data_IF_879314455074
#
_entry.id   IF_879314455074
#
_cell.length_a   1.000
_cell.length_b   1.000
_cell.length_c   1.000
_cell.angle_alpha   90.00
_cell.angle_beta   90.00
_cell.angle_gamma   90.00
#
_symmetry.space_group_name_H-M   'P 1'
#
loop_
_entity.id
_entity.type
_entity.pdbx_description
1 polymer ?
#
# COMPACT_ATOMS: atom_id res chain seq x y z
N UNK A 1 -15.21 -0.90 33.91
CA UNK A 1 -15.02 -0.51 32.55
C UNK A 1 -13.91 0.45 33.33
N UNK A 2 -12.59 0.32 32.72
CA UNK A 2 -11.75 1.56 33.24
C UNK A 2 -11.97 2.56 31.59
N UNK A 3 -12.31 4.02 32.18
CA UNK A 3 -12.35 4.93 31.11
C UNK A 3 -10.96 5.49 30.74
N UNK A 4 -10.25 5.60 29.90
CA UNK A 4 -8.81 6.04 29.12
C UNK A 4 -9.12 7.44 28.91
N UNK A 5 -8.33 8.31 29.19
CA UNK A 5 -8.42 9.73 28.82
C UNK A 5 -7.79 9.83 27.85
N UNK A 6 -8.26 10.42 26.35
CA UNK A 6 -7.97 10.94 24.98
C UNK A 6 -6.13 11.28 25.37
N UNK A 7 -5.76 12.09 26.63
CA UNK A 7 -4.72 12.36 26.79
C UNK A 7 -3.99 11.71 27.06
N UNK A 8 -4.26 10.16 27.87
CA UNK A 8 -3.07 9.11 28.59
C UNK A 8 -2.65 8.89 27.60
N UNK A 9 -1.36 8.31 27.39
CA UNK A 9 -0.40 7.75 26.82
C UNK A 9 -0.69 6.33 26.00
N UNK A 10 -0.84 6.12 25.12
CA UNK A 10 -1.24 5.10 24.23
C UNK A 10 0.15 4.00 23.47
N UNK A 11 1.05 4.91 23.24
CA UNK A 11 2.36 4.65 22.15
C UNK A 11 3.28 5.42 22.21
N UNK A 12 4.66 4.96 22.96
CA UNK A 12 6.06 5.30 22.72
C UNK A 12 6.17 5.02 21.25
N UNK A 13 6.48 5.64 20.31
CA UNK A 13 7.11 5.16 18.99
C UNK A 13 8.59 6.20 18.70
N UNK A 14 9.59 4.75 18.67
CA UNK A 14 11.12 5.49 18.53
C UNK A 14 11.34 6.26 16.95
N UNK A 15 11.74 7.12 17.00
CA UNK A 15 11.96 7.45 15.38
C UNK A 15 13.99 7.63 15.33
N UNK A 16 14.81 7.34 14.15
CA UNK A 16 16.22 7.84 14.13
C UNK A 16 16.07 9.17 13.87
N UNK A 17 16.78 9.60 15.90
CA UNK A 17 16.87 11.06 15.52
C UNK A 17 17.85 11.76 14.26
N UNK A 18 18.02 13.05 14.12
CA UNK A 18 19.40 13.44 13.12
C UNK A 18 20.34 14.13 13.62
N UNK A 19 20.51 13.47 14.85
CA UNK A 19 21.61 13.90 15.54
C UNK A 19 22.37 12.51 16.15
N UNK A 20 21.66 11.33 15.42
CA UNK A 20 22.52 9.91 16.43
C UNK A 20 21.56 9.23 17.23
N UNK A 21 20.60 9.58 17.82
CA UNK A 21 20.22 9.20 19.19
C UNK A 21 18.74 8.98 18.63
N UNK A 22 17.75 7.82 19.15
CA UNK A 22 16.62 7.48 18.89
C UNK A 22 15.45 8.76 19.98
N UNK A 23 14.99 9.24 19.34
CA UNK A 23 13.80 9.58 19.96
C UNK A 23 12.87 9.04 20.26
N UNK A 24 12.39 8.76 21.90
CA UNK A 24 10.61 8.46 22.18
C UNK A 24 9.58 9.55 21.86
N UNK A 25 9.31 9.03 20.89
CA UNK A 25 7.63 10.08 20.30
C UNK A 25 6.43 9.44 21.22
N UNK A 26 6.00 10.41 22.39
CA UNK A 26 4.94 9.71 23.21
C UNK A 26 3.14 10.51 22.42
N UNK A 27 2.42 9.43 22.17
CA UNK A 27 1.52 9.46 21.33
C UNK A 27 0.33 8.87 22.52
N UNK A 28 -0.64 10.07 22.68
CA UNK A 28 -1.63 9.97 23.32
C UNK A 28 -2.98 8.94 22.41
N UNK A 29 -3.64 8.72 22.85
CA UNK A 29 -4.83 7.76 22.36
C UNK A 29 -5.78 8.62 21.41
N UNK A 30 -5.87 10.01 21.76
CA UNK A 30 -6.48 10.77 20.14
C UNK A 30 -5.59 11.20 19.29
N UNK A 31 -4.44 10.66 19.59
CA UNK A 31 -3.69 10.56 18.01
C UNK A 31 -3.75 9.64 17.52
N UNK A 32 -3.23 8.55 17.95
CA UNK A 32 -4.31 7.34 17.48
C UNK A 32 -5.59 7.58 16.73
N UNK A 33 -6.55 8.03 17.20
CA UNK A 33 -7.83 7.91 17.12
C UNK A 33 -8.03 8.73 15.93
N UNK A 34 -7.53 9.77 16.03
CA UNK A 34 -7.32 10.98 14.91
C UNK A 34 -7.37 9.99 13.30
N UNK A 35 -6.02 9.47 13.77
CA UNK A 35 -5.90 9.10 12.20
C UNK A 35 -6.40 7.93 11.86
N UNK A 36 -7.14 7.38 12.71
CA UNK A 36 -8.16 6.10 12.62
C UNK A 36 -9.56 6.58 12.08
N UNK A 37 -9.60 7.70 12.86
CA UNK A 37 -11.19 8.73 12.35
C UNK A 37 -10.96 8.94 10.78
N UNK A 38 -9.67 9.46 10.46
CA UNK A 38 -9.73 9.86 9.26
C UNK A 38 -9.73 8.66 8.28
N UNK A 39 -9.22 7.80 8.32
CA UNK A 39 -8.88 6.35 7.62
C UNK A 39 -10.44 5.72 7.40
N UNK A 40 -11.36 6.02 8.52
CA UNK A 40 -12.88 5.76 8.66
C UNK A 40 -13.45 6.44 7.69
N UNK A 41 -13.24 7.73 8.04
CA UNK A 41 -14.15 8.57 6.77
C UNK A 41 -13.49 8.48 5.17
N UNK A 42 -12.49 8.41 4.98
CA UNK A 42 -11.80 8.35 3.39
C UNK A 42 -11.54 6.77 2.94
N UNK A 43 -11.63 5.93 3.74
CA UNK A 43 -11.80 4.39 3.24
C UNK A 43 -13.11 3.81 3.33
N UNK A 44 -14.11 4.34 2.99
CA UNK A 44 -15.37 3.75 3.19
C UNK A 44 -15.79 2.23 2.94
N UNK A 45 -14.69 2.39 1.74
CA UNK A 45 -15.00 0.83 0.92
C UNK A 45 -14.45 -0.80 2.16
N UNK A 46 -13.54 -0.44 2.67
CA UNK A 46 -13.50 -1.31 3.17
C UNK A 46 -14.49 -2.32 4.47
N UNK A 47 -14.77 -3.36 4.40
CA UNK A 47 -16.31 -3.89 4.60
C UNK A 47 -15.20 -5.57 5.72
N UNK A 48 -16.36 -5.40 6.76
CA UNK A 48 -15.91 -6.66 7.95
C UNK A 48 -16.07 -8.55 6.90
N UNK A 49 -14.60 -9.17 6.64
CA UNK A 49 -14.22 -9.61 6.54
C UNK A 49 -13.35 -9.66 5.40
N UNK A 50 -13.12 -8.41 4.81
CA UNK A 50 -12.20 -8.33 3.13
C UNK A 50 -10.26 -8.53 4.04
N UNK A 51 -9.75 -8.91 3.17
CA UNK A 51 -8.65 -9.33 2.99
C UNK A 51 -7.61 -7.73 3.27
N UNK A 52 -6.23 -7.89 4.00
CA UNK A 52 -5.38 -7.04 4.43
C UNK A 52 -4.44 -7.78 4.38
N UNK A 53 -3.16 -7.22 3.56
CA UNK A 53 -1.26 -7.74 3.33
C UNK A 53 -1.13 -6.85 4.41
N UNK A 54 -0.80 -7.19 5.66
CA UNK A 54 0.14 -6.33 6.75
C UNK A 54 1.49 -6.53 6.22
N UNK A 55 2.18 -6.07 5.08
CA UNK A 55 3.64 -6.10 4.62
C UNK A 55 4.60 -4.91 5.25
N UNK A 56 3.85 -3.37 5.79
CA UNK A 56 4.69 -2.67 6.49
C UNK A 56 5.13 -3.04 7.99
N UNK A 57 6.37 -2.35 8.47
CA UNK A 57 6.98 -2.70 9.98
C UNK A 57 5.44 -2.17 10.76
N UNK A 58 4.92 -2.81 11.84
CA UNK A 58 4.41 -2.38 13.02
C UNK A 58 4.80 -1.80 13.82
N UNK A 59 5.99 -1.81 14.17
CA UNK A 59 7.24 -0.39 14.80
C UNK A 59 7.08 0.78 14.13
N UNK A 60 6.44 1.05 12.81
CA UNK A 60 6.29 2.74 12.21
C UNK A 60 4.70 2.59 12.48
N UNK A 61 4.79 4.08 12.37
CA UNK A 61 3.20 4.49 12.68
C UNK A 61 2.25 4.21 11.77
N UNK A 62 3.43 4.43 10.30
CA UNK A 62 2.24 4.28 8.95
C UNK A 62 1.60 2.79 9.17
N UNK A 63 2.50 1.57 9.98
CA UNK A 63 1.99 0.45 9.37
C UNK A 63 0.74 0.25 10.30
N UNK A 64 1.39 0.99 11.73
CA UNK A 64 0.75 0.39 12.77
C UNK A 64 -1.02 0.83 12.75
N UNK A 65 -0.82 1.99 12.40
CA UNK A 65 -2.30 2.43 12.16
C UNK A 65 -3.36 2.16 10.55
N UNK A 66 -2.18 2.29 9.40
CA UNK A 66 -3.30 1.84 8.49
C UNK A 66 -3.57 0.16 7.69
N UNK A 67 -2.45 -0.08 8.29
CA UNK A 67 -2.59 -1.49 7.83
C UNK A 67 -3.04 -2.62 8.98
N UNK A 68 -2.81 -1.53 10.60
CA UNK A 68 -3.68 -3.16 11.10
C UNK A 68 -4.64 -2.11 12.30
N UNK A 69 -4.43 -1.46 12.54
CA UNK A 69 -5.52 -0.97 13.88
C UNK A 69 -7.14 0.00 12.91
N UNK A 70 -6.67 0.51 11.77
CA UNK A 70 -7.80 0.75 11.24
C UNK A 70 -8.85 -0.32 10.65
N UNK A 71 -8.08 -1.20 9.51
CA UNK A 71 -9.08 -2.58 9.02
C UNK A 71 -9.13 -3.57 10.68
N UNK A 72 -8.49 -3.81 11.51
CA UNK A 72 -8.78 -4.20 12.30
C UNK A 72 -10.25 -3.85 13.15
N UNK A 73 -10.69 -2.66 13.46
CA UNK A 73 -11.91 -2.01 13.75
C UNK A 73 -13.06 -1.87 12.74
N UNK A 74 -12.58 -2.26 11.48
CA UNK A 74 -13.54 -2.63 10.70
C UNK A 74 -13.81 -3.85 9.81
N UNK A 75 -13.17 -4.54 11.00
CA UNK A 75 -13.40 -6.35 10.87
C UNK A 75 -13.05 -6.96 9.77
N UNK A 76 -11.80 -6.05 9.25
CA UNK A 76 -11.24 -7.04 8.29
C UNK A 76 -10.45 -8.04 8.12
N UNK A 77 -9.75 -9.15 7.87
CA UNK A 77 -8.96 -10.36 7.93
C UNK A 77 -7.47 -9.89 7.81
N UNK A 78 -7.00 -9.94 8.90
CA UNK A 78 -4.95 -8.79 8.83
C UNK A 78 -4.64 -10.37 8.24
N UNK A 79 -3.73 -10.11 7.00
CA UNK A 79 -2.68 -11.20 6.94
C UNK A 79 -1.08 -10.54 6.61
N UNK A 80 -0.74 -11.40 7.74
CA UNK A 80 0.90 -10.91 7.98
C UNK A 80 1.92 -11.36 7.69
N UNK A 81 2.71 -11.28 7.25
CA UNK A 81 4.14 -11.67 6.29
C UNK A 81 4.60 -12.09 6.86
N UNK A 82 4.81 -13.51 7.56
CA UNK A 82 6.06 -14.45 8.13
C UNK A 82 7.63 -14.31 7.60
N UNK A 83 7.59 -13.81 6.89
CA UNK A 83 8.66 -13.43 5.64
C UNK A 83 9.19 -12.16 5.22
N UNK A 84 10.76 -11.94 5.13
CA UNK A 84 10.80 -10.56 4.76
C UNK A 84 10.32 -10.47 3.31
N UNK A 85 9.57 -8.71 3.48
CA UNK A 85 8.80 -8.62 2.21
C UNK A 85 9.75 -8.98 0.70
N UNK A 86 9.47 -9.53 0.00
CA UNK A 86 10.35 -9.66 -1.62
C UNK A 86 9.04 -9.47 -2.32
N UNK A 87 9.25 -8.64 -3.48
CA UNK A 87 7.98 -8.29 -4.92
C UNK A 87 7.45 -9.88 -5.14
N UNK A 88 7.93 -11.25 -5.48
CA UNK A 88 7.41 -12.74 -5.02
C UNK A 88 6.60 -12.69 -3.98
N UNK A 89 6.87 -12.69 -2.69
CA UNK A 89 6.19 -13.23 -1.43
C UNK A 89 4.86 -12.14 -1.32
N UNK A 90 5.21 -10.88 -2.00
CA UNK A 90 3.95 -9.90 -1.45
C UNK A 90 2.74 -10.17 -2.94
N UNK A 91 3.32 -10.51 -4.31
CA UNK A 91 2.41 -10.98 -5.26
C UNK A 91 1.56 -12.28 -4.90
N UNK A 92 2.37 -13.40 -4.28
CA UNK A 92 2.10 -14.61 -3.95
C UNK A 92 0.49 -14.30 -3.00
N UNK A 93 1.44 -13.61 -1.60
CA UNK A 93 -0.02 -12.91 -0.74
C UNK A 93 -1.06 -11.99 -1.14
N UNK A 94 -0.93 -11.46 -2.21
CA UNK A 94 -2.27 -10.77 -3.01
C UNK A 94 -2.99 -11.73 -3.85
N UNK A 95 -2.14 -12.40 -4.43
CA UNK A 95 -2.96 -13.35 -5.18
C UNK A 95 -4.09 -14.27 -4.21
N UNK A 96 -3.18 -14.61 -2.96
CA UNK A 96 -4.52 -15.36 -2.12
C UNK A 96 -5.30 -14.74 -1.11
N UNK A 97 -4.72 -13.44 -1.09
CA UNK A 97 -5.86 -12.93 0.37
C UNK A 97 -6.54 -11.79 -0.65
N UNK A 98 -6.54 -11.53 -2.24
CA UNK A 98 -7.13 -10.30 -2.85
C UNK A 98 -7.41 -9.20 -2.24
N UNK A 99 -6.81 -8.48 -1.54
CA UNK A 99 -6.58 -7.11 -0.83
C UNK A 99 -7.65 -6.24 -1.87
N UNK A 100 -8.56 -5.51 -0.83
CA UNK A 100 -9.52 -4.40 -1.64
C UNK A 100 -8.17 -3.33 -1.44
N UNK A 101 -7.38 -2.88 -0.35
CA UNK A 101 -6.98 -1.73 0.22
C UNK A 101 -5.20 -2.57 -0.12
N UNK A 102 -4.33 -1.61 -1.17
CA UNK A 102 -3.02 -2.49 -0.45
C UNK A 102 -2.37 -0.98 -0.05
N UNK A 103 -1.70 -1.10 1.30
CA UNK A 103 -0.52 -0.12 1.69
C UNK A 103 0.77 -0.13 1.68
N UNK A 104 1.88 0.49 0.65
CA UNK A 104 2.88 0.25 0.16
C UNK A 104 4.21 1.57 0.43
N UNK A 105 5.17 0.89 0.82
CA UNK A 105 5.96 2.18 0.27
C UNK A 105 6.74 2.24 -0.88
N UNK A 106 7.07 3.29 -2.05
CA UNK A 106 7.60 3.27 -3.47
C UNK A 106 8.67 2.08 -3.57
N UNK A 107 9.32 2.06 -2.98
CA UNK A 107 10.21 0.82 -3.71
C UNK A 107 9.92 -0.12 -3.53
N UNK A 108 8.83 -1.03 -3.31
CA UNK A 108 8.20 -2.13 -3.61
C UNK A 108 7.01 -2.10 -5.11
N UNK A 109 6.24 -1.10 -5.09
CA UNK A 109 5.92 -0.67 -6.50
C UNK A 109 6.40 -0.39 -7.31
N UNK A 110 6.87 0.15 -7.21
CA UNK A 110 8.38 0.41 -8.53
C UNK A 110 8.98 -0.94 -8.67
N UNK A 111 9.83 -1.45 -7.63
CA UNK A 111 10.22 -3.05 -8.22
C UNK A 111 9.37 -3.54 -9.13
N UNK A 112 8.27 -4.05 -8.35
CA UNK A 112 7.33 -4.41 -9.11
C UNK A 112 6.71 -4.27 -10.85
N UNK A 113 6.63 -3.17 -10.87
CA UNK A 113 6.35 -2.47 -12.04
C UNK A 113 7.60 -2.45 -12.89
N UNK A 114 8.82 -2.41 -12.62
CA UNK A 114 9.92 -2.16 -13.43
C UNK A 114 10.84 -3.99 -13.25
N UNK A 115 9.84 -4.59 -13.06
CA UNK A 115 10.57 -5.93 -13.06
C UNK A 115 9.10 -6.99 -14.27
N UNK A 116 7.95 -6.33 -13.84
CA UNK A 116 7.12 -7.09 -14.41
C UNK A 116 6.59 -6.61 -15.82
N UNK A 117 6.64 -5.17 -15.55
CA UNK A 117 5.43 -4.18 -16.97
C UNK A 117 7.04 -3.81 -17.79
N UNK A 118 7.81 -2.96 -17.13
CA UNK A 118 8.64 -2.14 -18.10
C UNK A 118 9.66 -2.99 -19.14
N UNK A 119 10.24 -4.23 -18.69
CA UNK A 119 10.39 -4.75 -19.77
C UNK A 119 9.42 -5.73 -20.71
N UNK A 120 8.43 -5.12 -20.77
CA UNK A 120 7.45 -5.66 -21.94
C UNK A 120 6.89 -4.37 -22.69
N UNK A 121 7.52 -3.21 -22.04
CA UNK A 121 7.03 -2.15 -22.51
C UNK A 121 8.61 -1.57 -23.55
N UNK A 122 9.50 -1.86 -23.13
CA UNK A 122 10.64 -2.02 -24.29
C UNK A 122 11.18 -3.11 -25.30
N UNK A 123 10.02 -3.85 -25.42
CA UNK A 123 9.49 -4.77 -26.92
C UNK A 123 9.79 -3.72 -27.82
N UNK A 124 10.67 -3.81 -29.09
CA UNK A 124 10.70 -3.25 -30.34
C UNK A 124 9.18 -3.12 -30.41
N UNK A 125 8.72 -4.33 -31.09
CA UNK A 125 7.36 -4.73 -31.37
C UNK A 125 6.27 -3.53 -30.54
N UNK A 126 6.15 -3.61 -28.81
CA UNK A 126 5.62 -2.94 -28.29
C UNK A 126 5.91 -1.37 -28.46
N UNK A 127 6.86 -1.03 -28.33
CA UNK A 127 7.30 0.84 -28.65
C UNK A 127 6.64 0.68 -29.83
N UNK A 128 6.53 0.01 -31.10
CA UNK A 128 6.12 0.71 -32.51
C UNK A 128 4.32 0.65 -31.98
N UNK A 129 3.46 -0.07 -31.53
CA UNK A 129 2.36 -0.31 -31.17
C UNK A 129 1.86 0.97 -30.65
N UNK A 130 2.71 0.84 -29.18
CA UNK A 130 2.61 2.12 -28.39
C UNK A 130 2.15 3.52 -29.10
N UNK A 131 3.07 3.68 -30.06
CA UNK A 131 2.87 4.89 -31.35
C UNK A 131 1.61 4.82 -32.01
N UNK A 132 1.14 3.90 -31.83
CA UNK A 132 -0.31 3.96 -33.04
C UNK A 132 -1.51 4.20 -32.26
N UNK A 133 -2.18 5.69 -32.73
CA UNK A 133 -3.27 6.25 -31.62
C UNK A 133 -4.19 4.67 -31.92
N UNK A 134 -5.21 4.48 -30.92
CA UNK A 134 -6.19 3.48 -30.61
C UNK A 134 -5.92 2.18 -30.55
N UNK A 135 -4.35 2.01 -30.72
CA UNK A 135 -3.76 0.58 -30.24
C UNK A 135 -3.36 0.55 -29.02
N UNK A 136 -2.68 2.45 -28.80
CA UNK A 136 -2.07 2.59 -27.28
C UNK A 136 -2.83 2.42 -26.47
N UNK A 137 -4.29 2.70 -26.53
CA UNK A 137 -4.94 2.67 -25.84
C UNK A 137 -5.84 1.36 -24.83
N UNK A 138 -6.06 0.47 -26.28
CA UNK A 138 -6.13 -1.29 -25.49
C UNK A 138 -5.09 -1.79 -25.68
N UNK A 139 -4.15 -1.30 -25.46
CA UNK A 139 -2.32 -1.91 -24.93
C UNK A 139 -2.19 -1.82 -23.53
N UNK A 140 -2.23 -0.43 -23.05
CA UNK A 140 -2.87 -0.20 -22.05
C UNK A 140 -3.82 -0.46 -21.34
N UNK A 141 -4.80 -0.70 -21.55
CA UNK A 141 -5.76 -1.24 -20.53
C UNK A 141 -6.05 -3.00 -20.49
N UNK A 142 -5.16 -3.88 -21.32
CA UNK A 142 -5.06 -4.76 -21.12
C UNK A 142 -3.09 -5.03 -20.28
N UNK A 143 -2.66 -4.15 -20.47
CA UNK A 143 -1.53 -3.65 -19.15
C UNK A 143 -2.66 -4.00 -17.63
N UNK A 144 -3.08 -2.79 -17.73
CA UNK A 144 -3.64 -1.97 -16.43
C UNK A 144 -4.85 -3.87 -16.08
N UNK A 145 -5.21 -4.25 -16.37
CA UNK A 145 -5.82 -5.31 -16.24
C UNK A 145 -4.71 -6.74 -15.54
N UNK A 146 -4.04 -6.73 -16.52
CA UNK A 146 -2.99 -7.84 -16.02
C UNK A 146 -1.90 -7.50 -14.80
N UNK A 147 -2.07 -5.91 -14.50
CA UNK A 147 -1.79 -5.18 -13.18
C UNK A 147 -2.22 -5.77 -12.03
N UNK A 148 -3.23 -4.94 -12.67
CA UNK A 148 -4.94 -5.13 -11.40
C UNK A 148 -4.63 -6.82 -10.89
N UNK A 149 -4.80 -7.72 -12.11
CA UNK A 149 -4.81 -9.12 -10.98
C UNK A 149 -3.86 -9.74 -10.72
N UNK A 150 -2.42 -8.95 -11.01
CA UNK A 150 -1.12 -8.91 -10.44
C UNK A 150 -1.63 -8.24 -8.73
N UNK A 151 -2.30 -7.49 -8.55
CA UNK A 151 -2.71 -7.08 -7.80
C UNK A 151 -3.60 -7.87 -6.72
N UNK A 152 -3.96 -8.99 -7.46
CA UNK A 152 -4.87 -9.61 -6.50
C UNK A 152 -6.09 -9.99 -7.25
N UNK A 153 -6.55 -8.89 -8.09
CA UNK A 153 -8.09 -9.18 -8.71
C UNK A 153 -8.87 -8.66 -8.38
N UNK A 154 -8.64 -7.59 -7.00
CA UNK A 154 -9.82 -6.49 -6.32
C UNK A 154 -9.50 -5.72 -5.47
N UNK A 155 -8.78 -5.04 -5.88
CA UNK A 155 -8.13 -3.73 -5.90
C UNK A 155 -9.30 -3.05 -6.10
N UNK A 156 -9.65 -1.89 -4.70
CA UNK A 156 -10.51 -0.72 -4.78
C UNK A 156 -9.35 0.22 -5.01
N UNK A 157 -8.14 0.47 -4.14
CA UNK A 157 -7.34 1.77 -3.85
C UNK A 157 -5.64 1.04 -3.55
N UNK A 158 -5.04 1.76 -3.66
CA UNK A 158 -3.55 2.10 -3.28
C UNK A 158 -3.25 3.08 -2.91
N UNK A 159 -2.53 2.94 -1.69
CA UNK A 159 -2.04 3.84 -1.07
C UNK A 159 -0.47 3.99 -1.10
N UNK A 160 -0.02 4.81 -1.41
CA UNK A 160 2.16 4.71 -1.50
C UNK A 160 2.02 5.74 -0.66
N UNK A 161 3.00 5.94 0.07
CA UNK A 161 3.52 6.36 1.00
C UNK A 161 4.56 6.52 2.06
N UNK A 162 5.27 7.28 2.98
CA UNK A 162 6.67 7.17 3.03
C UNK A 162 7.76 8.11 2.41
N UNK A 163 7.77 8.27 0.88
CA UNK A 163 8.43 8.57 0.25
C UNK A 163 7.83 8.65 -1.07
N UNK A 164 8.79 9.58 -1.88
CA UNK A 164 8.06 9.94 -3.01
C UNK A 164 8.23 8.46 -4.31
N UNK A 165 6.98 8.83 -4.71
CA UNK A 165 7.21 7.59 -5.98
C UNK A 165 8.13 8.36 -6.69
N UNK A 166 8.56 7.23 -7.31
CA UNK A 166 9.60 7.49 -8.91
C UNK A 166 8.78 8.39 -10.11
N UNK A 167 9.16 8.84 -10.57
CA UNK A 167 8.45 10.01 -11.76
C UNK A 167 7.94 9.04 -12.99
N UNK A 168 8.77 8.08 -13.19
CA UNK A 168 8.76 7.47 -14.36
C UNK A 168 7.78 6.49 -14.43
N UNK A 169 7.09 5.94 -12.67
CA UNK A 169 6.55 5.13 -12.59
C UNK A 169 4.93 5.59 -12.29
N UNK A 170 5.09 6.97 -11.51
CA UNK A 170 4.58 7.62 -11.24
C UNK A 170 3.42 7.98 -12.50
N UNK A 171 4.06 8.72 -13.98
CA UNK A 171 3.74 8.91 -14.50
C UNK A 171 2.90 7.44 -15.87
N UNK A 172 3.98 6.29 -15.48
CA UNK A 172 3.27 5.37 -16.04
C UNK A 172 2.21 4.72 -15.50
N UNK A 173 1.79 4.99 -14.22
CA UNK A 173 0.19 4.61 -13.59
C UNK A 173 -1.00 5.48 -13.92
N UNK A 174 -0.72 7.14 -13.86
CA UNK A 174 -0.94 7.63 -14.16
C UNK A 174 -1.64 7.97 -16.01
N UNK A 175 -0.81 7.35 -16.58
CA UNK A 175 -1.64 6.80 -17.75
C UNK A 175 -2.39 5.55 -18.48
N UNK A 176 -2.22 4.14 -17.33
CA UNK A 176 -3.20 3.84 -17.56
C UNK A 176 -4.15 3.58 -16.53
N UNK A 177 -4.25 4.52 -16.02
CA UNK A 177 -5.63 4.68 -15.03
C UNK A 177 -6.64 5.68 -15.96
#
# INVERSE_FOLDING_TARGET
YYEDSPEELAVINYTSGSTGFSKGVMLPYRSLWSNVKFCLDHLPFLSAGDGIVCMLPMAHMYGMVIEMIHPFLKGCHLHFLTRIPSPKIIMDAFATVKPKLIIAVPLIIEKIIRTKVFPLLEKPLMKLLLKVPFLDTQLLAKINDKLYETFGGNLSQMIIGGAALNRDVEQFLRRIN
#
